data_IF_923439151117
#
_entry.id   IF_923439151117
#
_cell.length_a   1.000
_cell.length_b   1.000
_cell.length_c   1.000
_cell.angle_alpha   90.00
_cell.angle_beta   90.00
_cell.angle_gamma   90.00
#
_symmetry.space_group_name_H-M   'P 1'
#
loop_
_entity.id
_entity.type
_entity.pdbx_description
1 polymer ?
#
# COMPACT_ATOMS: atom_id res chain seq x y z
N UNK A 1 -9.92 27.36 -11.49
CA UNK A 1 -9.42 26.69 -12.52
C UNK A 1 -8.64 25.38 -11.69
N UNK A 2 -9.61 24.32 -12.38
CA UNK A 2 -9.09 22.81 -12.52
C UNK A 2 -7.63 22.29 -11.51
N UNK A 3 -7.93 22.75 -9.84
CA UNK A 3 -7.80 22.00 -8.76
C UNK A 3 -8.94 20.80 -8.18
N UNK A 4 -7.92 19.86 -7.84
CA UNK A 4 -8.88 19.18 -7.41
C UNK A 4 -9.41 17.34 -7.70
N UNK A 5 -9.37 17.23 -9.49
CA UNK A 5 -9.88 16.05 -9.90
C UNK A 5 -9.57 14.82 -9.60
N UNK A 6 -8.22 15.08 -9.46
CA UNK A 6 -7.29 13.61 -8.96
C UNK A 6 -7.20 13.90 -7.21
N UNK A 7 -7.47 14.83 -6.36
CA UNK A 7 -7.33 14.51 -5.21
C UNK A 7 -8.78 14.48 -4.82
N UNK A 8 -9.66 14.58 -5.88
CA UNK A 8 -11.68 14.35 -4.89
C UNK A 8 -11.62 13.02 -5.29
N UNK A 9 -10.98 12.15 -6.36
CA UNK A 9 -11.41 10.98 -6.72
C UNK A 9 -10.56 9.96 -5.38
N UNK A 10 -9.59 10.12 -4.70
CA UNK A 10 -8.87 9.20 -4.01
C UNK A 10 -9.52 9.75 -2.01
N UNK A 11 -9.62 11.17 -2.13
CA UNK A 11 -9.93 11.79 -1.01
C UNK A 11 -10.86 10.98 0.10
N UNK A 12 -11.65 10.44 -0.63
CA UNK A 12 -12.94 9.38 0.35
C UNK A 12 -11.94 8.28 0.60
N UNK A 13 -10.93 7.71 0.43
CA UNK A 13 -9.99 6.32 0.91
C UNK A 13 -8.95 7.41 1.27
N UNK A 14 -8.80 8.45 1.71
CA UNK A 14 -7.88 8.68 2.30
C UNK A 14 -7.65 8.97 3.83
N UNK A 15 -7.27 8.89 4.79
CA UNK A 15 -7.24 8.83 6.13
C UNK A 15 -7.53 9.81 6.84
N UNK A 16 -7.98 11.29 5.56
CA UNK A 16 -7.20 12.52 6.44
C UNK A 16 -9.14 13.51 6.05
N UNK A 17 -8.77 14.46 6.85
CA UNK A 17 -9.89 15.74 6.88
C UNK A 17 -9.32 17.10 6.02
N UNK A 18 -10.05 17.30 5.13
CA UNK A 18 -9.94 18.60 4.81
C UNK A 18 -10.43 19.91 5.57
N UNK A 19 -9.11 20.83 6.11
CA UNK A 19 -9.60 21.58 6.76
C UNK A 19 -10.00 23.00 6.52
N UNK A 20 -10.02 23.91 7.47
CA UNK A 20 -11.06 25.26 6.97
C UNK A 20 -9.88 25.96 5.79
N UNK A 21 -8.74 25.56 6.01
CA UNK A 21 -7.80 26.23 5.01
C UNK A 21 -7.41 25.49 3.62
N UNK A 22 -8.68 24.36 3.25
CA UNK A 22 -8.46 23.10 2.29
C UNK A 22 -7.19 22.63 2.12
N UNK A 23 -6.68 22.71 3.51
CA UNK A 23 -5.21 21.70 3.76
C UNK A 23 -5.81 20.10 4.31
N UNK A 24 -5.31 19.07 3.77
CA UNK A 24 -4.93 17.93 4.52
C UNK A 24 -4.45 17.53 6.00
N UNK A 25 -5.35 17.28 6.81
CA UNK A 25 -4.99 17.49 8.33
C UNK A 25 -5.68 15.88 8.82
N UNK A 26 -4.67 15.57 9.91
CA UNK A 26 -5.45 14.53 10.57
C UNK A 26 -6.32 15.15 11.63
N UNK A 27 -7.04 13.87 12.34
CA UNK A 27 -7.62 14.84 13.11
C UNK A 27 -6.97 15.14 14.18
N UNK A 28 -7.40 15.93 15.35
CA UNK A 28 -6.62 15.90 16.57
C UNK A 28 -6.43 15.46 17.32
N UNK A 29 -7.40 14.21 17.70
CA UNK A 29 -6.67 12.95 18.56
C UNK A 29 -5.86 12.11 17.88
N UNK A 30 -6.01 12.16 16.72
CA UNK A 30 -5.26 11.10 15.81
C UNK A 30 -3.65 11.66 15.93
N UNK A 31 -3.55 13.29 15.66
CA UNK A 31 -2.28 13.70 16.19
C UNK A 31 -1.31 13.42 17.57
N UNK A 32 -2.82 14.12 18.53
CA UNK A 32 -2.05 13.82 19.83
C UNK A 32 -1.38 12.16 20.13
N UNK A 33 -1.74 10.96 19.48
CA UNK A 33 -1.73 9.81 19.83
C UNK A 33 -0.29 9.59 18.87
N UNK A 34 -0.39 10.45 17.77
CA UNK A 34 0.88 9.95 16.62
C UNK A 34 2.05 10.72 17.28
N UNK A 35 1.63 11.58 17.74
CA UNK A 35 2.87 12.61 18.57
C UNK A 35 3.22 11.98 19.70
N UNK A 36 2.31 11.17 20.43
CA UNK A 36 2.86 10.65 21.65
C UNK A 36 3.55 9.25 21.35
N UNK A 37 3.31 8.49 20.51
CA UNK A 37 3.84 7.91 19.72
C UNK A 37 4.92 7.97 19.43
N UNK A 38 5.32 8.88 18.48
CA UNK A 38 6.79 9.39 18.34
C UNK A 38 8.07 9.95 18.81
N UNK A 39 7.48 10.25 20.44
CA UNK A 39 8.25 10.30 21.42
C UNK A 39 8.47 8.57 22.42
N UNK A 40 7.97 7.60 21.82
CA UNK A 40 8.55 6.45 22.04
C UNK A 40 7.18 5.85 23.32
N UNK A 41 7.60 4.52 23.83
CA UNK A 41 6.97 3.56 24.56
C UNK A 41 6.75 4.44 25.52
N UNK A 42 7.91 5.36 26.43
CA UNK A 42 7.17 5.77 27.54
C UNK A 42 6.05 6.90 27.74
N UNK A 43 5.98 7.45 26.55
CA UNK A 43 5.17 9.05 26.63
C UNK A 43 3.84 8.01 25.80
N UNK A 44 3.59 7.37 24.93
CA UNK A 44 2.58 6.53 24.49
C UNK A 44 1.94 5.17 24.92
N UNK A 45 2.62 4.64 25.91
CA UNK A 45 2.82 3.39 26.59
C UNK A 45 2.55 2.16 25.67
N UNK A 46 3.12 2.52 24.07
CA UNK A 46 2.90 1.87 22.99
C UNK A 46 3.75 0.49 23.24
N UNK A 47 4.29 -0.42 23.79
CA UNK A 47 4.95 -1.14 23.59
C UNK A 47 5.05 -2.76 23.51
N UNK A 48 4.10 -3.10 23.15
CA UNK A 48 3.78 -4.20 22.67
C UNK A 48 2.44 -4.49 21.43
N UNK A 49 2.54 -5.36 21.20
CA UNK A 49 1.62 -5.78 20.15
C UNK A 49 0.10 -5.79 20.17
N UNK A 50 -0.21 -6.52 21.56
CA UNK A 50 -1.55 -5.68 22.20
C UNK A 50 -2.47 -4.38 22.27
N UNK A 51 -1.28 -3.65 22.95
CA UNK A 51 -1.38 -2.31 23.14
C UNK A 51 -1.24 -1.16 21.61
N UNK A 52 -0.70 -1.89 20.48
CA UNK A 52 -0.60 -0.89 19.34
C UNK A 52 -2.10 -1.40 18.89
N UNK A 53 -2.49 -2.44 18.77
CA UNK A 53 -3.83 -2.87 18.68
C UNK A 53 -4.54 -2.01 18.88
N UNK A 54 -4.65 -1.73 20.58
CA UNK A 54 -5.60 -1.14 20.96
C UNK A 54 -5.33 0.54 20.70
N UNK A 55 -4.57 0.97 20.55
CA UNK A 55 -4.18 2.24 19.67
C UNK A 55 -4.38 2.53 18.50
N UNK A 56 -4.67 1.59 17.72
CA UNK A 56 -5.36 1.46 16.42
C UNK A 56 -6.84 1.87 16.22
N UNK A 57 -7.09 1.20 17.28
CA UNK A 57 -8.51 0.84 17.35
C UNK A 57 -9.17 2.59 18.00
N UNK A 58 -8.17 3.22 18.54
CA UNK A 58 -8.38 4.37 19.30
C UNK A 58 -8.78 5.44 18.18
N UNK A 59 -7.35 5.43 17.49
CA UNK A 59 -7.30 5.97 16.54
C UNK A 59 -8.39 5.96 15.07
N UNK A 60 -8.79 4.55 14.80
CA UNK A 60 -9.66 4.66 13.75
C UNK A 60 -11.35 5.28 14.52
N UNK A 61 -11.45 5.24 15.85
CA UNK A 61 -12.73 5.71 16.58
C UNK A 61 -12.63 7.07 15.70
N UNK A 62 -11.13 7.59 16.30
CA UNK A 62 -11.15 9.46 16.25
C UNK A 62 -10.98 9.85 14.48
N UNK A 63 -10.82 8.83 13.61
CA UNK A 63 -11.09 9.01 12.03
C UNK A 63 -12.91 8.91 12.15
N UNK A 64 -13.52 8.81 12.81
CA UNK A 64 -15.22 8.19 12.66
C UNK A 64 -15.01 6.81 11.77
N UNK A 65 -14.39 6.27 11.56
CA UNK A 65 -14.35 4.38 10.78
C UNK A 65 -14.91 4.00 11.06
N UNK A 66 -16.55 3.54 10.58
CA UNK A 66 -17.13 2.66 11.49
C UNK A 66 -17.40 1.22 11.09
N UNK A 67 -16.44 1.08 10.40
CA UNK A 67 -16.15 -0.16 9.63
C UNK A 67 -15.50 -1.30 10.69
N UNK A 68 -15.35 -2.44 11.03
CA UNK A 68 -14.86 -3.37 12.21
C UNK A 68 -13.62 -3.55 10.63
N UNK A 69 -12.03 -3.89 11.57
CA UNK A 69 -11.08 -4.42 11.37
C UNK A 69 -11.49 -6.46 11.26
N UNK A 70 -10.91 -6.85 10.76
CA UNK A 70 -10.59 -8.51 10.89
C UNK A 70 -11.10 -8.64 12.75
N UNK A 71 -11.61 -9.62 12.91
CA UNK A 71 -11.87 -9.88 14.40
C UNK A 71 -10.96 -10.16 15.01
N UNK A 72 -9.96 -11.05 14.31
CA UNK A 72 -8.56 -11.86 15.13
C UNK A 72 -7.51 -10.78 15.09
N UNK A 73 -7.32 -9.58 14.40
CA UNK A 73 -6.32 -8.80 13.75
C UNK A 73 -5.97 -8.72 15.31
N UNK A 74 -6.24 -7.73 16.28
CA UNK A 74 -5.67 -8.07 17.61
C UNK A 74 -4.88 -8.62 18.32
N UNK A 75 -5.23 -9.94 18.16
CA UNK A 75 -4.66 -11.38 18.45
C UNK A 75 -3.45 -11.93 17.92
N UNK A 76 -3.79 -11.52 15.92
CA UNK A 76 -2.42 -11.66 15.35
C UNK A 76 -1.56 -10.66 15.23
N UNK A 77 -1.41 -8.94 15.82
CA UNK A 77 -0.74 -8.62 16.58
C UNK A 77 0.11 -9.09 17.73
N UNK A 78 -0.61 -9.34 18.52
CA UNK A 78 -0.46 -9.28 20.25
C UNK A 78 0.75 -10.72 19.54
N UNK A 79 0.22 -11.66 18.63
CA UNK A 79 0.84 -12.92 18.58
C UNK A 79 2.08 -12.82 17.84
N UNK A 80 2.53 -11.77 16.68
CA UNK A 80 3.44 -12.00 16.08
C UNK A 80 4.51 -10.96 16.75
N UNK A 81 3.82 -9.90 17.40
CA UNK A 81 5.02 -9.07 18.39
C UNK A 81 5.82 -9.64 19.60
N UNK A 82 4.85 -10.01 20.40
CA UNK A 82 4.95 -10.08 21.93
C UNK A 82 5.39 -11.69 21.98
N UNK A 83 5.19 -12.54 20.45
CA UNK A 83 5.43 -14.19 20.77
C UNK A 83 6.63 -14.36 19.74
N UNK A 84 5.94 -14.22 18.56
CA UNK A 84 6.62 -14.45 17.55
C UNK A 84 7.79 -14.08 17.14
N UNK A 85 8.04 -12.60 17.78
CA UNK A 85 9.14 -11.63 17.87
C UNK A 85 10.00 -12.02 18.67
N UNK A 86 11.50 -11.83 18.35
CA UNK A 86 12.41 -12.50 19.56
C UNK A 86 11.81 -10.69 20.20
N UNK A 87 12.31 -11.42 22.02
CA UNK A 87 12.19 -9.84 22.37
C UNK A 87 13.49 -8.93 22.99
N UNK A 88 14.10 -9.28 22.33
CA UNK A 88 15.30 -7.88 21.87
C UNK A 88 14.40 -7.30 20.75
N UNK A 89 14.12 -7.83 19.41
CA UNK A 89 13.83 -6.90 18.31
C UNK A 89 12.45 -6.80 18.37
N UNK A 90 11.51 -7.40 19.09
CA UNK A 90 10.30 -6.24 19.56
C UNK A 90 10.66 -5.44 20.58
N UNK A 91 11.47 -4.96 21.18
CA UNK A 91 11.57 -4.07 22.19
C UNK A 91 12.55 -2.59 21.58
N UNK A 92 13.54 -3.12 20.20
CA UNK A 92 13.62 -2.70 19.63
C UNK A 92 12.93 -1.86 18.39
N UNK A 93 11.86 -2.47 18.22
CA UNK A 93 10.42 -2.38 17.23
C UNK A 93 9.77 -1.07 17.74
N UNK A 94 9.37 -1.48 19.33
CA UNK A 94 8.20 -0.73 19.81
C UNK A 94 9.55 1.08 20.40
N UNK A 95 10.51 0.69 20.35
CA UNK A 95 11.13 1.80 21.06
C UNK A 95 11.95 2.49 20.12
N UNK A 96 11.93 2.21 18.96
CA UNK A 96 12.82 3.17 17.39
C UNK A 96 11.95 2.90 16.25
N UNK A 97 11.36 2.13 15.85
CA UNK A 97 10.72 1.82 14.67
C UNK A 97 9.38 2.47 14.79
N UNK A 98 8.65 2.04 15.56
CA UNK A 98 7.20 2.55 15.98
C UNK A 98 7.00 4.26 15.86
N UNK A 99 7.94 4.70 16.60
CA UNK A 99 8.43 6.44 16.17
C UNK A 99 8.43 6.82 15.56
N UNK A 100 9.29 6.31 14.75
CA UNK A 100 9.92 6.57 13.05
C UNK A 100 8.44 6.42 12.42
N UNK A 101 8.04 5.62 12.46
CA UNK A 101 6.47 5.36 11.31
C UNK A 101 5.06 6.48 11.77
N UNK A 102 6.08 6.76 13.07
CA UNK A 102 4.24 7.56 13.40
C UNK A 102 4.82 9.25 13.36
N UNK A 103 5.89 9.33 13.10
CA UNK A 103 6.86 10.36 12.61
C UNK A 103 6.37 10.80 11.03
N UNK A 104 6.35 9.62 10.72
CA UNK A 104 5.83 9.91 8.96
C UNK A 104 4.57 9.93 9.11
N UNK A 105 3.54 8.83 9.63
CA UNK A 105 2.71 9.17 9.53
C UNK A 105 1.87 11.04 9.74
N UNK A 106 2.59 11.88 10.79
CA UNK A 106 2.35 12.73 11.17
C UNK A 106 2.63 13.70 9.80
N UNK A 107 3.81 13.22 8.83
CA UNK A 107 4.35 13.92 7.68
C UNK A 107 3.10 13.76 6.94
N UNK A 108 2.68 12.44 6.73
CA UNK A 108 1.34 12.46 5.53
C UNK A 108 0.49 13.56 4.60
N UNK A 109 -0.06 14.39 5.25
CA UNK A 109 -0.51 14.91 4.77
C UNK A 109 -0.17 16.10 3.96
N UNK A 110 1.73 16.95 4.85
CA UNK A 110 2.38 17.68 3.76
C UNK A 110 3.09 16.73 2.89
N UNK A 111 3.29 15.38 2.76
CA UNK A 111 4.04 14.79 1.12
C UNK A 111 2.83 14.82 0.77
N UNK A 112 1.57 14.55 0.91
CA UNK A 112 0.27 14.90 -0.07
C UNK A 112 0.38 16.01 -0.67
N UNK A 113 0.50 17.54 0.07
CA UNK A 113 0.48 18.23 -0.19
C UNK A 113 1.33 18.58 -1.53
N UNK A 114 2.69 18.38 -1.38
CA UNK A 114 3.84 18.88 -1.61
C UNK A 114 4.43 17.70 -3.41
N UNK A 115 3.23 16.45 -2.94
CA UNK A 115 2.83 15.68 -4.35
C UNK A 115 2.27 16.34 -5.27
N UNK A 116 0.98 16.79 -4.40
CA UNK A 116 -0.02 17.16 -5.61
C UNK A 116 0.68 18.54 -6.35
N UNK A 117 1.40 19.46 -5.44
CA UNK A 117 1.88 20.47 -6.30
C UNK A 117 3.00 20.02 -7.20
N UNK A 118 3.75 19.28 -6.93
CA UNK A 118 4.92 18.59 -7.95
C UNK A 118 3.92 17.98 -9.51
N UNK A 119 3.06 17.17 -8.99
CA UNK A 119 2.64 16.09 -9.91
C UNK A 119 1.69 16.74 -11.14
N UNK A 120 1.29 18.00 -10.37
CA UNK A 120 -0.06 19.01 -11.67
C UNK A 120 0.65 19.25 -12.96
N UNK A 121 1.41 19.10 -12.89
CA UNK A 121 2.19 19.86 -14.00
C UNK A 121 2.42 18.25 -15.25
N UNK A 122 2.10 17.42 -15.00
CA UNK A 122 2.80 15.81 -15.27
C UNK A 122 0.80 15.18 -15.55
N UNK A 123 0.22 15.13 -14.51
CA UNK A 123 -0.36 14.49 -14.55
C UNK A 123 -0.38 13.10 -14.08
N UNK A 124 0.48 12.68 -13.12
CA UNK A 124 0.76 11.88 -12.45
C UNK A 124 0.50 12.00 -10.59
N UNK A 125 -0.45 13.11 -10.39
CA UNK A 125 -1.12 12.89 -8.86
C UNK A 125 -0.99 11.33 -8.71
N UNK A 126 -1.39 11.07 -7.43
CA UNK A 126 -2.55 10.05 -6.57
C UNK A 126 -3.86 10.19 -6.79
N UNK A 127 -4.08 9.06 -7.49
CA UNK A 127 -5.68 9.19 -7.90
C UNK A 127 -6.10 7.35 -7.97
N UNK A 128 -7.65 7.67 -8.12
CA UNK A 128 -7.72 5.87 -8.45
C UNK A 128 -7.44 5.93 -9.43
N UNK A 129 -6.98 5.04 -10.13
CA UNK A 129 -6.89 4.61 -12.03
C UNK A 129 -7.99 3.19 -11.81
N UNK A 130 -9.07 4.18 -12.40
CA UNK A 130 -10.47 3.56 -12.38
C UNK A 130 -10.17 1.91 -13.73
N UNK A 131 -11.30 1.44 -14.21
CA UNK A 131 -11.69 0.01 -15.14
C UNK A 131 -11.41 1.28 -16.19
N UNK A 132 -11.07 0.90 -16.81
CA UNK A 132 -11.51 1.52 -18.35
C UNK A 132 -10.57 3.13 -18.78
N UNK A 133 -9.26 3.22 -17.50
CA UNK A 133 -9.11 5.01 -17.22
C UNK A 133 -7.42 4.70 -17.08
N UNK A 134 -6.95 4.31 -18.84
CA UNK A 134 -5.39 4.58 -18.60
C UNK A 134 -4.95 5.71 -17.93
N UNK A 135 -4.28 5.18 -17.15
CA UNK A 135 -3.68 6.42 -16.47
C UNK A 135 -1.25 6.15 -16.08
N UNK A 136 -0.88 7.28 -15.18
CA UNK A 136 -0.31 6.86 -14.53
C UNK A 136 0.03 7.64 -13.28
N UNK A 137 0.70 7.03 -12.27
CA UNK A 137 0.59 7.44 -10.91
C UNK A 137 2.17 7.19 -10.50
N UNK A 138 2.76 8.47 -10.20
CA UNK A 138 4.35 8.56 -10.07
C UNK A 138 4.45 9.04 -8.44
N UNK A 139 4.72 7.68 -7.64
CA UNK A 139 4.52 8.24 -6.17
C UNK A 139 6.34 8.39 -5.92
N UNK A 140 7.07 9.06 -4.81
CA UNK A 140 7.87 9.04 -4.08
C UNK A 140 8.00 8.15 -3.23
N UNK A 141 9.38 7.33 -3.32
CA UNK A 141 8.91 5.72 -2.28
C UNK A 141 9.00 6.81 -0.63
N UNK A 142 9.07 7.81 -0.22
CA UNK A 142 8.68 8.25 1.03
C UNK A 142 7.48 8.37 0.99
N UNK A 143 6.80 8.94 0.10
CA UNK A 143 4.85 9.32 0.58
C UNK A 143 4.33 7.33 0.59
N UNK A 144 5.51 6.78 -0.34
CA UNK A 144 4.68 4.67 -0.31
C UNK A 144 5.11 4.67 0.95
N UNK A 145 6.34 5.05 1.57
CA UNK A 145 6.65 4.80 3.26
C UNK A 145 5.66 5.07 3.72
N UNK A 146 4.45 6.63 3.80
CA UNK A 146 3.98 6.73 4.62
C UNK A 146 2.70 5.98 4.21
N UNK A 147 2.14 5.83 3.24
CA UNK A 147 1.11 5.28 2.50
C UNK A 147 1.18 3.63 3.39
N UNK A 148 2.04 2.85 3.20
CA UNK A 148 2.14 1.54 3.88
C UNK A 148 2.12 1.52 5.02
N UNK A 149 2.69 2.49 5.90
CA UNK A 149 1.99 2.77 7.68
C UNK A 149 1.06 3.30 7.67
N UNK A 150 0.28 3.91 7.16
CA UNK A 150 -1.13 3.69 6.91
C UNK A 150 -1.95 2.67 6.83
N UNK A 151 -1.51 1.58 6.20
CA UNK A 151 -1.81 0.32 6.15
C UNK A 151 -1.75 -0.58 7.16
N UNK A 152 -0.22 -0.77 7.80
CA UNK A 152 -0.01 -1.54 9.06
C UNK A 152 -0.52 -1.07 10.04
N UNK A 153 -0.87 0.18 10.18
CA UNK A 153 -1.76 1.17 11.25
C UNK A 153 -3.38 0.77 11.49
N UNK A 154 -3.42 0.33 10.01
CA UNK A 154 -5.26 0.05 9.48
C UNK A 154 -5.86 1.67 9.80
N UNK A 155 -5.45 2.58 9.00
CA UNK A 155 -5.91 3.95 8.73
C UNK A 155 -6.78 3.75 7.95
N UNK A 156 -6.54 3.78 6.84
CA UNK A 156 -7.34 3.73 5.77
C UNK A 156 -9.15 3.46 5.91
N UNK A 157 -10.00 4.67 5.37
CA UNK A 157 -10.79 3.75 5.12
C UNK A 157 -11.16 2.87 4.21
N UNK A 158 -12.11 1.54 4.58
CA UNK A 158 -12.60 0.68 3.86
C UNK A 158 -14.11 0.90 3.65
N UNK A 159 -15.11 1.51 4.00
CA UNK A 159 -16.43 1.97 3.28
C UNK A 159 -15.79 2.36 1.76
N UNK A 160 -17.35 1.54 0.89
CA UNK A 160 -16.75 1.56 0.24
C UNK A 160 -16.27 1.40 -1.40
N UNK A 161 -15.26 0.74 -0.76
CA UNK A 161 -13.87 0.09 -1.29
C UNK A 161 -14.57 -0.89 -2.43
N UNK A 162 -15.14 -1.74 -1.90
CA UNK A 162 -15.74 -3.00 -2.52
C UNK A 162 -16.95 -2.96 -3.64
N UNK A 163 -17.85 -1.81 -3.19
CA UNK A 163 -18.69 -0.99 -4.34
C UNK A 163 -17.76 -0.24 -5.53
N UNK A 164 -16.23 -0.46 -5.03
CA UNK A 164 -15.54 0.34 -6.73
C UNK A 164 -14.53 -0.53 -6.95
N UNK A 165 -14.61 -2.11 -6.54
CA UNK A 165 -13.80 -3.00 -6.69
C UNK A 165 -12.70 -2.89 -6.16
N UNK A 166 -12.22 -1.82 -5.22
CA UNK A 166 -10.70 -1.39 -5.10
C UNK A 166 -10.25 -2.70 -3.41
N UNK A 167 -8.71 -2.88 -4.25
CA UNK A 167 -8.34 -4.63 -2.87
C UNK A 167 -8.43 -3.99 -1.76
N UNK A 168 -8.44 -4.94 -1.03
CA UNK A 168 -7.81 -4.51 0.35
C UNK A 168 -6.42 -3.74 0.61
N UNK A 169 -6.38 -3.15 1.88
CA UNK A 169 -5.59 -1.68 1.85
C UNK A 169 -4.90 -1.75 3.28
N UNK A 170 -5.34 -2.45 4.17
CA UNK A 170 -5.18 -2.40 5.63
C UNK A 170 -5.03 -3.75 5.50
N UNK A 171 -3.59 -3.70 6.74
CA UNK A 171 -3.06 -5.32 7.11
C UNK A 171 -3.88 -6.19 8.46
N UNK A 172 -4.84 -5.55 8.53
CA UNK A 172 -5.62 -6.48 9.95
C UNK A 172 -6.22 -7.95 8.81
N UNK A 173 -6.56 -8.29 8.00
CA UNK A 173 -6.92 -9.54 7.38
C UNK A 173 -5.12 -10.39 7.09
N UNK A 174 -4.21 -9.57 7.28
CA UNK A 174 -3.17 -10.01 7.38
C UNK A 174 -2.67 -10.61 8.63
N UNK A 175 -2.52 -9.73 9.37
CA UNK A 175 -2.70 -10.42 11.06
C UNK A 175 -3.72 -11.23 11.65
N UNK A 176 -4.83 -11.01 11.56
CA UNK A 176 -5.79 -11.91 11.35
C UNK A 176 -5.99 -13.67 10.84
N UNK A 177 -5.16 -13.62 9.97
CA UNK A 177 -4.93 -14.92 9.07
C UNK A 177 -3.65 -15.46 9.99
N UNK A 178 -2.62 -14.63 10.28
CA UNK A 178 -1.61 -15.44 11.26
C UNK A 178 -2.16 -16.05 12.05
N UNK A 179 -3.19 -15.36 12.82
CA UNK A 179 -3.63 -15.89 14.31
C UNK A 179 -4.80 -17.52 14.19
N UNK A 180 -5.68 -17.29 13.04
CA UNK A 180 -6.86 -17.94 12.81
C UNK A 180 -6.23 -19.05 12.32
N UNK A 181 -5.10 -19.06 11.22
CA UNK A 181 -4.23 -20.63 11.21
C UNK A 181 -3.63 -20.36 10.84
N UNK A 182 -2.63 -20.01 11.89
CA UNK A 182 -1.26 -20.25 12.05
C UNK A 182 -0.06 -21.14 10.07
N UNK A 183 0.63 -20.16 10.13
CA UNK A 183 1.51 -21.00 9.25
C UNK A 183 2.45 -20.48 9.20
N UNK A 184 3.95 -21.02 8.82
CA UNK A 184 5.10 -20.65 8.81
C UNK A 184 5.14 -19.07 7.50
N UNK A 185 4.53 -19.83 6.55
CA UNK A 185 4.35 -18.58 4.99
C UNK A 185 3.40 -17.77 5.63
N UNK A 186 2.76 -17.83 6.34
CA UNK A 186 1.88 -16.20 6.78
C UNK A 186 2.79 -15.70 7.50
N UNK A 187 3.65 -16.52 9.04
CA UNK A 187 5.03 -16.26 9.64
C UNK A 187 5.55 -14.83 8.79
N UNK A 188 6.37 -15.88 7.55
CA UNK A 188 6.61 -15.21 6.82
C UNK A 188 6.76 -13.94 5.89
N UNK A 189 5.52 -13.86 5.79
CA UNK A 189 4.51 -12.57 5.38
C UNK A 189 5.21 -11.65 5.61
N UNK A 190 4.63 -11.55 7.01
CA UNK A 190 4.88 -10.19 8.51
C UNK A 190 6.54 -9.99 8.30
N UNK A 191 7.02 -10.93 8.43
CA UNK A 191 8.70 -10.64 8.54
C UNK A 191 8.81 -10.14 7.41
N UNK A 192 8.88 -10.09 6.40
CA UNK A 192 9.11 -9.39 5.15
C UNK A 192 8.43 -8.04 4.93
N UNK A 193 7.34 -8.25 5.36
CA UNK A 193 6.93 -6.59 5.78
C UNK A 193 7.26 -5.46 6.62
N UNK A 194 7.86 -6.26 8.13
CA UNK A 194 7.98 -5.59 9.33
C UNK A 194 9.95 -5.30 8.46
N UNK A 195 10.22 -6.29 7.97
CA UNK A 195 12.25 -5.87 7.35
C UNK A 195 11.62 -4.77 6.29
N UNK A 196 10.72 -4.46 5.72
CA UNK A 196 10.32 -3.30 4.83
C UNK A 196 10.61 -1.91 5.64
N UNK A 197 9.85 -2.18 6.91
CA UNK A 197 9.26 -1.33 7.64
C UNK A 197 10.86 -0.81 8.27
N UNK A 198 11.47 -1.67 8.84
CA UNK A 198 12.62 -1.42 9.56
C UNK A 198 13.68 -1.03 8.58
N UNK A 199 14.24 -0.90 7.43
CA UNK A 199 14.84 -1.00 6.35
C UNK A 199 14.48 0.99 6.21
N UNK A 200 13.42 1.17 5.92
CA UNK A 200 12.90 2.95 5.91
C UNK A 200 13.24 3.59 6.69
N UNK A 201 12.88 2.86 7.79
CA UNK A 201 13.10 3.91 9.58
C UNK A 201 14.59 3.89 9.98
N UNK A 202 15.53 2.78 9.01
CA UNK A 202 16.96 2.98 8.94
C UNK A 202 17.28 3.75 7.90
N UNK A 203 16.83 3.81 6.84
CA UNK A 203 17.09 5.17 5.85
C UNK A 203 15.75 4.49 4.84
N UNK A 204 15.47 6.10 4.92
CA UNK A 204 14.53 6.21 3.93
C UNK A 204 14.88 6.62 2.48
N UNK A 205 14.45 5.71 1.45
CA UNK A 205 14.67 6.14 -0.11
C UNK A 205 14.12 7.27 -0.68
N UNK A 206 14.69 7.94 -1.54
CA UNK A 206 14.76 8.61 -2.14
C UNK A 206 14.14 8.43 -3.26
N UNK A 207 13.64 7.64 -4.06
CA UNK A 207 13.76 7.43 -5.86
C UNK A 207 12.57 7.53 -5.37
N UNK A 208 11.80 7.26 -7.00
CA UNK A 208 10.29 7.42 -7.12
C UNK A 208 9.78 6.13 -7.83
N UNK A 209 8.76 5.58 -7.51
CA UNK A 209 7.72 4.45 -8.45
C UNK A 209 6.94 5.07 -9.51
N UNK A 210 6.87 4.60 -10.49
CA UNK A 210 5.78 4.82 -11.57
C UNK A 210 5.09 3.51 -11.40
N UNK A 211 3.42 3.97 -11.42
CA UNK A 211 2.43 2.73 -11.48
C UNK A 211 1.63 3.39 -12.68
N UNK A 212 1.80 1.98 -13.68
CA UNK A 212 0.89 2.54 -15.15
C UNK A 212 -0.04 1.41 -15.55
N UNK A 213 -1.63 2.00 -15.34
CA UNK A 213 -2.59 1.17 -16.07
C UNK A 213 -2.91 1.60 -17.81
N UNK A 214 -2.24 -0.07 -18.32
CA UNK A 214 -2.19 0.38 -19.51
C UNK A 214 -3.70 -0.70 -20.30
N UNK A 215 -4.44 0.28 -21.22
CA UNK A 215 -5.43 -0.28 -22.01
C UNK A 215 -5.24 -0.56 -23.29
N UNK A 216 -5.97 -2.00 -23.51
CA UNK A 216 -5.94 -2.35 -25.48
C UNK A 216 -7.53 -1.81 -25.13
N UNK A 217 -7.72 -0.76 -26.35
CA UNK A 217 -9.50 -1.44 -26.78
C UNK A 217 -10.26 -2.04 -27.79
N UNK A 218 -11.14 -2.46 -27.23
CA UNK A 218 -11.59 -3.77 -27.93
C UNK A 218 -12.24 -3.09 -29.52
N UNK A 219 -12.42 -1.73 -29.90
CA UNK A 219 -13.13 -1.23 -30.66
C UNK A 219 -11.71 -0.37 -31.36
N UNK A 220 -11.66 -0.70 -32.40
CA UNK A 220 -10.80 0.24 -33.31
C UNK A 220 -11.17 1.19 -34.07
N UNK A 221 -10.59 2.68 -33.55
CA UNK A 221 -10.84 3.78 -33.55
C UNK A 221 -9.77 4.40 -34.55
N UNK A 222 -10.17 4.98 -35.60
CA UNK A 222 -8.91 5.08 -36.84
C UNK A 222 -8.56 6.55 -36.12
N UNK A 223 -8.91 7.12 -35.26
CA UNK A 223 -8.40 8.75 -34.48
C UNK A 223 -7.89 8.66 -33.18
N UNK A 224 -8.08 7.59 -32.64
CA UNK A 224 -7.02 7.46 -31.11
C UNK A 224 -6.06 6.34 -31.42
N UNK A 225 -4.79 7.21 -30.94
CA UNK A 225 -3.38 6.13 -30.97
C UNK A 225 -3.60 5.10 -30.22
N UNK A 226 -4.51 4.50 -29.54
CA UNK A 226 -4.80 3.88 -28.60
C UNK A 226 -4.86 1.75 -29.19
N UNK A 227 -3.27 1.43 -29.30
CA UNK A 227 -3.37 -0.03 -29.62
C UNK A 227 -4.59 -0.70 -29.46
N UNK A 228 -5.26 -0.94 -30.82
CA UNK A 228 -6.60 -1.64 -30.36
C UNK A 228 -6.00 -3.21 -30.24
N UNK A 229 -6.96 -4.01 -29.45
CA UNK A 229 -7.04 -5.40 -29.61
C UNK A 229 -7.09 -6.45 -30.45
N UNK A 230 -5.77 -6.86 -31.25
CA UNK A 230 -6.39 -7.74 -32.71
C UNK A 230 -7.01 -8.75 -32.59
N UNK A 231 -7.62 -8.98 -33.61
CA UNK A 231 -8.72 -10.11 -33.49
C UNK A 231 -8.62 -10.96 -34.39
N UNK A 232 -8.65 -12.60 -34.15
CA UNK A 232 -7.88 -13.53 -34.67
C UNK A 232 -8.03 -13.75 -36.06
N UNK A 233 -8.34 -12.93 -36.67
CA UNK A 233 -7.85 -13.34 -38.05
C UNK A 233 -6.25 -12.26 -38.45
N UNK A 234 -5.90 -10.92 -37.14
CA UNK A 234 -4.67 -10.18 -37.17
C UNK A 234 -3.75 -11.73 -37.33
N UNK A 235 -4.24 -12.16 -36.06
CA UNK A 235 -3.28 -13.76 -35.38
C UNK A 235 -2.83 -14.55 -36.04
N UNK A 236 -4.16 -14.87 -37.71
CA UNK A 236 -4.11 -16.12 -38.03
C UNK A 236 -3.22 -15.88 -39.45
N UNK A 237 -3.38 -14.53 -39.60
CA UNK A 237 -2.53 -14.12 -40.85
C UNK A 237 -0.96 -13.30 -40.78
N UNK A 238 -0.74 -13.10 -39.70
CA UNK A 238 0.59 -12.80 -38.89
C UNK A 238 1.70 -13.45 -39.61
N UNK A 239 2.64 -12.82 -40.02
CA UNK A 239 4.05 -13.41 -41.35
C UNK A 239 5.06 -12.72 -40.57
N UNK A 240 5.02 -11.98 -39.10
CA UNK A 240 6.28 -12.06 -38.31
C UNK A 240 6.83 -13.19 -37.87
N UNK A 241 8.17 -13.16 -38.09
CA UNK A 241 9.14 -13.94 -37.78
C UNK A 241 8.86 -14.15 -35.95
N UNK A 242 8.96 -15.55 -35.70
CA UNK A 242 9.57 -15.86 -34.27
C UNK A 242 10.63 -14.76 -33.70
N UNK A 243 10.53 -14.53 -32.10
CA UNK A 243 11.74 -13.34 -31.59
C UNK A 243 12.24 -14.78 -30.91
N UNK A 244 13.74 -14.27 -31.00
CA UNK A 244 14.53 -15.58 -30.11
C UNK A 244 14.49 -15.24 -28.92
N UNK A 245 13.98 -16.92 -28.51
CA UNK A 245 13.96 -16.99 -27.13
C UNK A 245 14.79 -18.21 -26.02
N UNK A 246 14.98 -17.82 -24.76
CA UNK A 246 15.93 -18.23 -24.00
C UNK A 246 15.48 -19.72 -22.91
N UNK A 247 15.76 -20.64 -22.73
CA UNK A 247 14.80 -21.31 -21.54
C UNK A 247 15.85 -21.75 -20.79
N UNK A 248 15.59 -21.74 -19.64
CA UNK A 248 16.70 -21.77 -18.11
C UNK A 248 15.38 -22.70 -17.42
N UNK A 249 15.98 -23.63 -17.17
CA UNK A 249 15.49 -25.21 -16.26
C UNK A 249 15.59 -24.84 -15.10
N UNK A 250 16.10 -23.76 -14.29
CA UNK A 250 16.61 -23.67 -12.91
C UNK A 250 16.76 -21.65 -13.00
N UNK A 251 16.18 -21.36 -11.64
CA UNK A 251 16.10 -19.77 -11.73
C UNK A 251 14.93 -19.60 -11.10
N UNK A 252 14.44 -18.05 -10.73
CA UNK A 252 13.55 -17.67 -10.58
C UNK A 252 13.63 -16.00 -11.60
N UNK A 253 12.64 -15.46 -11.75
CA UNK A 253 12.42 -14.40 -12.61
C UNK A 253 12.62 -13.33 -12.33
N UNK A 254 12.97 -13.21 -10.95
CA UNK A 254 13.72 -11.85 -10.27
C UNK A 254 15.42 -12.08 -9.79
N UNK A 255 15.44 -13.50 -9.76
CA UNK A 255 17.36 -13.51 -10.12
C UNK A 255 17.43 -13.17 -11.26
N UNK A 256 17.68 -12.90 -13.06
CA UNK A 256 17.93 -12.69 -13.69
C UNK A 256 18.89 -11.29 -13.62
N UNK A 257 20.10 -11.71 -13.86
CA UNK A 257 21.41 -11.11 -13.91
C UNK A 257 20.66 -10.05 -15.00
N UNK A 258 20.31 -10.17 -16.26
CA UNK A 258 19.68 -9.07 -17.41
C UNK A 258 18.72 -8.26 -16.81
N UNK A 259 18.90 -6.84 -16.83
CA UNK A 259 17.85 -6.20 -16.55
C UNK A 259 16.69 -6.62 -18.08
N UNK A 260 15.26 -7.17 -17.65
CA UNK A 260 14.39 -7.66 -18.14
C UNK A 260 13.18 -6.91 -17.88
N UNK A 261 12.15 -6.65 -18.82
CA UNK A 261 10.69 -6.87 -18.08
C UNK A 261 10.13 -8.35 -17.61
N UNK A 262 10.32 -7.95 -16.31
CA UNK A 262 9.72 -9.61 -14.82
C UNK A 262 8.69 -9.43 -15.05
N UNK A 263 8.02 -10.44 -15.53
CA UNK A 263 6.46 -10.81 -15.36
C UNK A 263 5.69 -11.20 -14.37
N UNK A 264 4.80 -10.45 -13.62
CA UNK A 264 3.55 -10.89 -12.45
C UNK A 264 2.62 -12.12 -13.24
N UNK A 265 2.05 -13.21 -12.44
CA UNK A 265 1.35 -14.09 -12.51
C UNK A 265 0.40 -13.74 -11.56
N UNK A 266 -0.20 -12.37 -12.11
CA UNK A 266 -1.19 -11.42 -11.47
C UNK A 266 -2.65 -12.25 -11.52
N UNK A 267 -3.28 -12.17 -9.98
CA UNK A 267 -4.82 -12.27 -9.61
C UNK A 267 -5.40 -10.78 -10.74
N UNK A 268 -6.51 -11.06 -11.34
CA UNK A 268 -7.46 -9.78 -11.69
C UNK A 268 -7.95 -8.24 -10.86
N UNK A 269 -7.53 -8.93 -9.58
CA UNK A 269 -7.02 -7.62 -8.73
C UNK A 269 -5.83 -7.81 -8.10
N UNK A 270 -4.83 -6.83 -8.59
CA UNK A 270 -3.54 -6.78 -8.52
C UNK A 270 -3.05 -7.06 -7.03
N UNK A 271 -2.24 -7.95 -6.89
CA UNK A 271 -1.61 -8.41 -5.34
C UNK A 271 -2.67 -9.79 -4.69
N UNK A 272 -3.49 -9.94 -5.36
CA UNK A 272 -4.64 -11.22 -4.94
C UNK A 272 -4.43 -11.29 -3.76
N UNK A 273 -4.00 -12.60 -3.13
CA UNK A 273 -4.03 -12.99 -1.63
C UNK A 273 -2.65 -12.47 -0.82
N UNK A 274 -2.33 -11.26 -1.12
CA UNK A 274 -1.06 -10.98 -0.70
C UNK A 274 -1.38 -10.18 0.91
N UNK A 275 -2.50 -10.19 1.04
CA UNK A 275 -2.79 -9.33 2.59
C UNK A 275 -3.40 -10.28 3.01
N UNK A 276 -4.02 -11.37 1.91
CA UNK A 276 -4.70 -12.60 3.66
C UNK A 276 -3.40 -14.10 3.50
N UNK A 277 -4.16 -14.79 2.69
CA UNK A 277 -3.22 -16.05 2.92
C UNK A 277 -2.52 -16.57 1.66
N UNK A 278 -2.48 -15.46 0.40
CA UNK A 278 -1.91 -15.76 -0.44
C UNK A 278 -0.56 -15.97 -0.27
N UNK A 279 0.34 -17.16 -1.03
CA UNK A 279 1.51 -17.09 -1.12
C UNK A 279 2.27 -17.53 -1.80
N UNK A 280 1.99 -17.30 -3.59
CA UNK A 280 2.37 -17.95 -4.95
C UNK A 280 2.30 -16.54 -5.37
N UNK A 281 3.34 -17.03 -6.77
CA UNK A 281 3.80 -15.96 -8.00
C UNK A 281 2.01 -15.51 -8.33
#
# INVERSE_FOLDING_TARGET
>A
MEDSAELESILPYLPLVIGSSRRLLWPSKVVEALEAMSRGPDHSRVNCGEVLSIAISDMRASLSLADPLALSAPLGYALFFDELMSGADSRKWFAEDIPKLANLLLRLPSLLEVHYQNSRAYGYGLRILGPQQPGMVLLSQELIGALLACSLFCLFPISNRGLKHLPTINFDQLFASLYDSYSESQENKVRCIICYFQRICLQMPTGSVLFELKLLSLEYHPWQSFLSYPYADFWTKSTIPLCPFQVHSSGLIEDHAIEALEVDFANKYLGGGALHRGCVQ
#
